data_IF_101264334718
#
_entry.id   IF_101264334718
#
_cell.length_a   1.000
_cell.length_b   1.000
_cell.length_c   1.000
_cell.angle_alpha   90.00
_cell.angle_beta   90.00
_cell.angle_gamma   90.00
#
_symmetry.space_group_name_H-M   'P 1'
#
loop_
_entity.id
_entity.type
_entity.pdbx_description
1 polymer ?
#
# COMPACT_ATOMS: atom_id res chain seq x y z
N UNK A 1 21.69 86.26 -19.40
CA UNK A 1 22.35 86.47 -18.30
C UNK A 1 22.41 85.23 -17.69
N UNK A 2 23.28 84.55 -17.39
CA UNK A 2 23.94 83.72 -16.64
C UNK A 2 23.10 82.28 -16.41
N UNK A 3 23.86 81.24 -17.05
CA UNK A 3 24.99 81.15 -16.97
C UNK A 3 25.02 79.72 -15.87
N UNK A 4 24.93 78.56 -16.25
CA UNK A 4 25.80 77.23 -15.37
C UNK A 4 25.79 76.27 -16.01
N UNK A 5 27.46 76.09 -16.29
CA UNK A 5 28.18 75.10 -16.71
C UNK A 5 28.37 73.75 -15.67
N UNK A 6 29.15 72.62 -16.23
CA UNK A 6 29.81 71.64 -15.51
C UNK A 6 28.59 70.61 -15.19
N UNK A 7 28.91 69.14 -15.53
CA UNK A 7 30.14 68.53 -15.86
C UNK A 7 29.91 66.73 -16.25
N UNK A 8 30.32 66.89 -17.43
CA UNK A 8 30.41 65.35 -17.83
C UNK A 8 31.64 64.65 -16.91
N UNK A 9 31.21 62.91 -16.48
CA UNK A 9 32.11 61.81 -17.27
C UNK A 9 30.92 60.91 -17.15
N UNK A 10 31.42 59.93 -18.77
CA UNK A 10 31.61 58.61 -19.11
C UNK A 10 31.14 57.55 -17.65
N UNK A 11 30.40 56.66 -18.12
CA UNK A 11 30.78 54.92 -17.67
C UNK A 11 30.24 53.79 -18.29
N UNK A 12 30.86 53.11 -18.79
CA UNK A 12 30.61 52.05 -19.87
C UNK A 12 29.58 51.32 -19.41
N UNK A 13 29.04 50.78 -20.29
CA UNK A 13 28.08 49.19 -20.49
C UNK A 13 28.33 48.10 -19.16
N UNK A 14 27.57 47.28 -19.07
CA UNK A 14 27.75 46.20 -18.68
C UNK A 14 26.23 45.45 -19.18
N UNK A 15 26.80 44.50 -20.20
CA UNK A 15 25.88 43.82 -20.82
C UNK A 15 25.75 42.51 -19.77
N UNK A 16 24.29 41.71 -19.59
CA UNK A 16 24.46 40.58 -18.55
C UNK A 16 24.56 39.44 -19.44
N UNK A 17 25.32 38.89 -19.03
CA UNK A 17 25.52 37.27 -20.10
C UNK A 17 25.01 36.17 -19.10
N UNK A 18 23.73 35.50 -19.62
CA UNK A 18 23.38 34.29 -18.86
C UNK A 18 24.69 33.38 -19.16
N UNK A 19 25.42 32.80 -18.26
CA UNK A 19 26.09 31.44 -18.52
C UNK A 19 25.72 30.32 -17.54
N UNK A 20 25.47 28.85 -18.00
CA UNK A 20 24.74 27.95 -17.52
C UNK A 20 25.61 26.98 -17.38
N UNK A 21 25.76 26.90 -15.77
CA UNK A 21 26.56 25.68 -15.56
C UNK A 21 26.63 24.27 -15.54
N UNK A 22 27.20 23.38 -16.20
CA UNK A 22 27.10 22.05 -16.47
C UNK A 22 28.60 22.09 -15.72
N UNK A 23 27.78 20.81 -14.59
CA UNK A 23 28.53 20.33 -13.93
C UNK A 23 28.44 19.25 -13.83
N UNK A 24 29.15 18.20 -15.09
CA UNK A 24 29.45 16.71 -14.93
C UNK A 24 30.70 16.56 -14.14
N UNK A 25 30.68 16.24 -13.27
CA UNK A 25 31.18 15.80 -11.96
C UNK A 25 31.59 14.46 -11.74
N UNK A 26 31.68 13.44 -12.24
CA UNK A 26 32.13 12.06 -11.63
C UNK A 26 32.84 12.04 -10.68
N UNK A 27 32.63 12.49 -9.40
CA UNK A 27 33.36 11.90 -8.47
C UNK A 27 32.56 10.95 -7.47
N UNK A 28 32.60 9.71 -7.36
CA UNK A 28 32.57 8.60 -6.58
C UNK A 28 32.66 8.83 -5.06
N UNK A 29 31.79 9.62 -4.33
CA UNK A 29 31.88 9.60 -2.54
C UNK A 29 31.80 8.37 -1.83
N UNK A 30 33.24 7.61 -1.93
CA UNK A 30 33.13 6.40 -1.09
C UNK A 30 33.13 6.42 -0.21
N UNK A 31 31.80 6.48 0.44
CA UNK A 31 31.28 5.99 2.29
C UNK A 31 32.23 5.32 2.72
N UNK A 32 33.18 5.90 3.70
CA UNK A 32 34.16 4.83 4.64
C UNK A 32 33.23 3.79 5.28
N UNK A 33 33.58 2.59 5.10
CA UNK A 33 32.85 1.69 5.89
C UNK A 33 33.55 1.19 7.24
N UNK A 34 33.26 1.59 8.16
CA UNK A 34 33.43 1.15 9.60
C UNK A 34 33.36 -0.24 9.71
N UNK A 35 35.06 -0.73 9.84
CA UNK A 35 34.51 -2.39 10.21
C UNK A 35 34.49 -2.95 11.58
N UNK A 36 33.27 -3.58 11.42
CA UNK A 36 32.52 -4.17 13.20
C UNK A 36 31.26 -4.04 12.99
N UNK A 37 30.44 -4.68 12.98
CA UNK A 37 29.26 -5.15 13.45
C UNK A 37 28.48 -6.33 12.40
N UNK A 38 28.59 -7.76 12.89
CA UNK A 38 28.31 -8.32 12.36
C UNK A 38 26.42 -8.46 12.65
N UNK A 39 25.24 -8.84 11.59
CA UNK A 39 23.97 -9.15 11.90
C UNK A 39 23.21 -8.16 13.03
N UNK A 40 22.83 -6.92 11.87
CA UNK A 40 21.64 -6.76 11.81
C UNK A 40 20.65 -7.73 10.51
N UNK A 41 20.12 -8.22 11.55
CA UNK A 41 19.01 -9.15 10.60
C UNK A 41 18.05 -7.76 10.01
N UNK A 42 18.42 -8.24 8.43
CA UNK A 42 17.67 -7.58 7.86
C UNK A 42 16.20 -8.04 7.87
N UNK A 43 15.84 -7.57 8.81
CA UNK A 43 13.98 -7.66 8.93
C UNK A 43 13.50 -7.14 7.63
N UNK A 44 13.22 -8.20 6.96
CA UNK A 44 12.07 -7.95 5.77
C UNK A 44 11.22 -7.03 5.42
N UNK A 45 11.42 -6.17 5.14
CA UNK A 45 10.50 -5.19 4.87
C UNK A 45 8.80 -6.00 4.48
N UNK A 46 7.74 -5.38 4.33
CA UNK A 46 6.77 -5.80 4.08
C UNK A 46 6.68 -6.23 2.69
N UNK A 47 7.07 -5.11 2.02
CA UNK A 47 7.59 -5.41 0.28
C UNK A 47 8.51 -6.04 0.22
N UNK A 48 9.68 -6.88 0.81
CA UNK A 48 10.41 -7.78 0.64
C UNK A 48 9.73 -9.19 0.63
N UNK A 49 8.72 -9.17 1.08
CA UNK A 49 7.94 -10.48 1.00
C UNK A 49 6.89 -10.73 0.04
N UNK A 50 6.97 -9.60 -1.10
CA UNK A 50 6.50 -9.58 -2.50
C UNK A 50 7.11 -10.70 -3.28
N UNK A 51 6.78 -11.51 -4.16
CA UNK A 51 6.93 -11.37 -5.61
C UNK A 51 5.57 -11.72 -6.99
N UNK A 52 6.79 -12.04 -7.88
CA UNK A 52 5.95 -11.47 -9.26
C UNK A 52 5.64 -12.90 -9.72
N UNK A 53 4.62 -13.65 -9.83
CA UNK A 53 4.11 -14.85 -9.96
C UNK A 53 4.47 -14.91 -11.96
N UNK A 54 4.69 -16.30 -12.40
CA UNK A 54 4.67 -16.09 -13.66
C UNK A 54 3.47 -15.93 -14.46
N UNK A 55 2.37 -15.85 -13.68
CA UNK A 55 1.43 -15.35 -14.77
C UNK A 55 1.27 -13.25 -14.48
N UNK A 56 2.61 -12.95 -13.96
CA UNK A 56 2.98 -11.05 -13.92
C UNK A 56 1.59 -10.77 -12.84
N UNK A 57 1.06 -11.48 -11.78
CA UNK A 57 0.13 -10.90 -10.50
C UNK A 57 1.44 -11.04 -9.67
N UNK A 58 1.30 -10.13 -8.47
CA UNK A 58 1.65 -10.09 -7.28
C UNK A 58 1.70 -11.51 -6.45
N UNK A 59 2.59 -12.32 -6.14
CA UNK A 59 2.56 -13.20 -5.23
C UNK A 59 2.76 -13.02 -3.67
N UNK A 60 3.07 -13.66 -3.30
CA UNK A 60 3.70 -13.32 -1.26
C UNK A 60 4.71 -14.73 -1.46
N UNK A 61 5.83 -14.40 -1.59
CA UNK A 61 7.40 -15.50 -1.75
C UNK A 61 7.43 -16.50 -0.02
N UNK A 62 6.99 -17.19 0.12
CA UNK A 62 6.69 -17.89 1.29
C UNK A 62 7.51 -19.41 0.81
N UNK A 63 8.30 -20.16 2.10
CA UNK A 63 8.60 -21.65 1.87
C UNK A 63 7.40 -22.42 1.49
N UNK A 64 7.54 -23.31 0.49
CA UNK A 64 6.39 -24.26 -0.39
C UNK A 64 5.60 -25.06 0.67
N UNK A 65 6.05 -25.02 1.54
CA UNK A 65 4.91 -25.67 2.98
C UNK A 65 4.22 -24.71 3.44
N UNK A 66 4.66 -23.97 3.94
CA UNK A 66 3.71 -22.68 4.02
C UNK A 66 2.66 -21.91 3.09
N UNK A 67 3.04 -22.31 2.09
CA UNK A 67 2.55 -22.11 0.79
C UNK A 67 0.92 -22.78 0.96
N UNK A 68 1.04 -24.30 0.92
CA UNK A 68 0.45 -25.02 0.56
C UNK A 68 -0.82 -25.35 1.69
N UNK A 69 0.29 -25.30 2.77
CA UNK A 69 -0.96 -25.11 4.37
C UNK A 69 -2.23 -23.66 4.43
N UNK A 70 -1.07 -22.94 3.51
CA UNK A 70 -2.98 -21.75 3.72
C UNK A 70 -3.73 -21.72 2.02
N UNK A 71 -3.59 -23.16 1.54
CA UNK A 71 -4.69 -23.25 0.46
C UNK A 71 -4.05 -22.23 -0.67
N UNK A 72 -3.14 -22.52 -0.76
CA UNK A 72 -2.13 -21.49 -1.54
C UNK A 72 -1.69 -22.08 -2.83
N UNK A 73 -1.55 -21.39 -3.71
CA UNK A 73 -1.43 -22.28 -5.16
C UNK A 73 0.36 -21.76 -5.57
N UNK A 74 1.26 -22.53 -5.51
CA UNK A 74 2.97 -21.82 -5.83
C UNK A 74 2.62 -21.82 -7.67
N UNK A 75 3.09 -20.40 -8.22
CA UNK A 75 3.13 -19.78 -9.46
C UNK A 75 4.50 -19.34 -8.96
N UNK A 76 5.62 -19.70 -9.06
CA UNK A 76 7.05 -19.31 -9.57
C UNK A 76 7.82 -19.12 -8.15
N UNK A 77 8.86 -18.84 -8.46
CA UNK A 77 9.83 -19.06 -7.63
C UNK A 77 10.59 -17.38 -6.91
N UNK A 78 10.98 -17.82 -5.96
CA UNK A 78 11.98 -16.26 -5.17
C UNK A 78 12.60 -16.82 -4.03
N UNK A 79 13.43 -15.90 -4.33
CA UNK A 79 14.95 -16.44 -3.40
C UNK A 79 15.50 -17.41 -3.86
N UNK A 80 16.48 -18.49 -2.45
CA UNK A 80 16.97 -19.32 -2.95
C UNK A 80 15.92 -20.73 -2.80
N UNK A 81 15.10 -20.89 -1.67
CA UNK A 81 14.18 -21.83 -1.44
C UNK A 81 12.82 -21.36 -1.33
N UNK A 82 12.72 -20.49 -1.84
CA UNK A 82 10.92 -19.88 -1.72
C UNK A 82 10.67 -19.95 -2.99
N UNK A 83 8.85 -20.36 -2.58
CA UNK A 83 7.83 -19.98 -4.05
C UNK A 83 7.23 -18.80 -4.12
N UNK A 84 6.69 -18.33 -5.04
CA UNK A 84 5.99 -17.61 -4.78
C UNK A 84 4.68 -17.74 -5.08
N UNK A 85 3.23 -17.65 -3.90
CA UNK A 85 2.38 -17.98 -3.47
C UNK A 85 1.02 -17.56 -4.09
N UNK A 86 0.69 -17.92 -4.08
CA UNK A 86 -1.06 -16.98 -4.20
C UNK A 86 -1.97 -17.50 -3.42
N UNK A 87 -2.49 -17.18 -2.04
CA UNK A 87 -3.15 -17.23 -1.61
C UNK A 87 -4.39 -17.30 -2.00
N UNK A 88 -5.31 -18.24 -1.37
CA UNK A 88 -6.85 -18.25 -2.18
C UNK A 88 -7.67 -18.03 -1.08
N UNK A 89 -7.86 -17.00 0.08
CA UNK A 89 -9.20 -16.82 0.81
C UNK A 89 -10.53 -17.21 0.43
N UNK A 90 -11.24 -18.47 0.70
CA UNK A 90 -12.54 -18.94 0.45
C UNK A 90 -13.35 -17.67 0.75
N UNK A 91 -14.73 -17.49 0.23
CA UNK A 91 -15.52 -16.56 0.62
C UNK A 91 -15.79 -17.39 1.99
N UNK A 92 -16.20 -16.62 2.77
CA UNK A 92 -17.06 -17.08 4.22
C UNK A 92 -15.93 -17.01 5.37
N UNK A 93 -14.54 -17.35 4.94
CA UNK A 93 -13.39 -18.33 5.70
C UNK A 93 -12.57 -17.05 6.27
N UNK A 94 -11.76 -17.16 7.15
CA UNK A 94 -10.74 -16.27 7.96
C UNK A 94 -9.58 -16.43 7.72
N UNK A 95 -8.81 -15.07 7.91
CA UNK A 95 -7.17 -15.88 8.26
C UNK A 95 -6.90 -14.80 8.84
N UNK A 96 -5.45 -15.53 9.43
CA UNK A 96 -4.62 -14.96 10.68
C UNK A 96 -3.27 -14.64 9.86
N UNK A 97 -3.01 -14.81 8.80
CA UNK A 97 -1.53 -14.31 7.82
C UNK A 97 -1.45 -12.60 8.11
N UNK A 98 -0.07 -12.39 7.74
CA UNK A 98 0.41 -11.09 7.58
C UNK A 98 -0.08 -10.58 6.58
N UNK A 99 0.13 -11.39 5.69
CA UNK A 99 -0.17 -11.02 4.21
C UNK A 99 -0.64 -12.06 3.51
N UNK A 100 -2.34 -11.56 3.08
CA UNK A 100 -2.92 -12.58 2.14
C UNK A 100 -3.55 -12.02 1.52
N UNK A 101 -3.32 -12.52 -0.12
CA UNK A 101 -3.98 -11.87 -1.27
C UNK A 101 -5.68 -12.75 -1.44
N UNK A 102 -6.69 -11.96 -1.34
CA UNK A 102 -7.76 -12.30 -1.40
C UNK A 102 -8.23 -11.96 -3.54
N UNK A 103 -8.89 -12.96 -4.03
CA UNK A 103 -9.66 -12.89 -5.13
C UNK A 103 -11.20 -12.91 -5.67
N UNK A 104 -11.56 -12.71 -6.21
CA UNK A 104 -12.97 -12.89 -6.32
C UNK A 104 -13.30 -14.43 -6.56
N UNK A 105 -13.71 -14.98 -6.09
CA UNK A 105 -14.30 -16.71 -6.55
C UNK A 105 -14.43 -16.74 -7.94
N UNK A 106 -14.00 -17.66 -8.82
CA UNK A 106 -14.35 -18.57 -10.25
C UNK A 106 -15.79 -18.51 -9.88
N UNK A 107 -16.86 -18.19 -9.28
CA UNK A 107 -18.15 -18.24 -9.54
C UNK A 107 -18.40 -17.86 -8.28
N UNK A 108 -19.72 -16.52 -8.55
CA UNK A 108 -20.16 -15.82 -7.64
C UNK A 108 -21.57 -16.59 -7.01
N UNK A 109 -21.53 -17.53 -5.97
CA UNK A 109 -22.83 -18.41 -5.20
C UNK A 109 -23.98 -17.54 -4.50
N UNK A 110 -23.30 -16.71 -4.15
CA UNK A 110 -23.63 -15.27 -3.30
C UNK A 110 -23.83 -14.04 -3.47
N UNK A 111 -24.83 -13.31 -3.67
CA UNK A 111 -24.61 -11.93 -3.48
C UNK A 111 -23.87 -11.21 -2.74
N UNK A 112 -23.85 -11.73 -1.19
CA UNK A 112 -23.08 -11.76 -0.13
C UNK A 112 -21.75 -12.36 0.24
N UNK A 113 -20.52 -11.65 -0.24
CA UNK A 113 -19.11 -12.91 -0.13
C UNK A 113 -18.61 -12.10 0.58
N UNK A 114 -18.23 -12.46 1.93
CA UNK A 114 -17.59 -12.01 3.24
C UNK A 114 -15.68 -12.51 3.50
N UNK A 115 -15.20 -11.57 3.98
CA UNK A 115 -13.56 -12.65 3.98
C UNK A 115 -12.87 -11.85 5.37
N UNK A 116 -12.84 -12.13 6.57
CA UNK A 116 -12.49 -12.06 7.82
C UNK A 116 -11.23 -12.01 8.04
N UNK A 117 -10.47 -11.25 8.30
CA UNK A 117 -9.07 -10.69 8.83
C UNK A 117 -8.70 -11.16 9.80
N UNK A 118 -8.33 -11.55 10.78
CA UNK A 118 -8.04 -12.00 12.07
C UNK A 118 -6.26 -11.31 12.37
N UNK A 119 -6.44 -10.74 13.50
CA UNK A 119 -5.09 -10.46 13.97
C UNK A 119 -4.06 -11.78 13.89
N UNK A 120 -2.85 -11.81 13.31
CA UNK A 120 -1.70 -12.84 13.24
C UNK A 120 -0.87 -13.08 14.46
N UNK A 121 -1.05 -11.39 15.09
CA UNK A 121 0.25 -10.72 16.55
C UNK A 121 -0.97 -9.70 17.47
N UNK A 122 -0.70 -9.74 18.55
CA UNK A 122 -1.12 -8.60 19.41
C UNK A 122 -0.21 -7.29 18.91
N UNK A 123 0.49 -7.51 18.45
CA UNK A 123 1.39 -5.86 17.81
C UNK A 123 0.89 -5.41 16.65
N UNK A 124 -0.76 -5.85 16.13
CA UNK A 124 -0.63 -5.40 15.12
C UNK A 124 -1.85 -4.09 15.20
N UNK A 125 -1.91 -3.13 14.60
CA UNK A 125 -2.11 -1.88 15.05
C UNK A 125 -2.76 -1.40 13.68
N UNK A 126 -2.55 -1.88 12.46
CA UNK A 126 -3.31 -1.51 11.74
C UNK A 126 -3.05 -2.30 9.83
N UNK A 127 -4.33 -2.32 9.25
CA UNK A 127 -4.40 -3.13 8.00
C UNK A 127 -4.41 -1.95 6.53
N UNK A 128 -3.45 -2.34 6.09
CA UNK A 128 -3.30 -1.88 4.67
C UNK A 128 -3.75 -2.85 3.60
N UNK A 129 -5.14 -1.82 2.63
CA UNK A 129 -5.61 -2.74 1.95
C UNK A 129 -5.41 -2.03 0.53
N UNK A 130 -4.21 -3.12 -0.43
CA UNK A 130 -3.96 -2.70 -1.72
C UNK A 130 -5.03 -3.20 -2.77
N UNK A 131 -5.84 -2.82 -3.39
CA UNK A 131 -6.26 -2.73 -4.88
C UNK A 131 -5.52 -2.73 -5.54
N UNK A 132 -5.21 -4.28 -6.00
CA UNK A 132 -4.32 -4.36 -7.20
C UNK A 132 -4.97 -4.78 -8.60
N UNK A 133 -6.11 -5.21 -8.57
CA UNK A 133 -7.35 -5.09 -9.56
C UNK A 133 -8.72 -4.84 -8.63
N UNK A 134 -9.64 -4.33 -8.96
CA UNK A 134 -10.62 -3.60 -8.23
C UNK A 134 -12.27 -3.01 -9.50
N UNK A 135 -12.96 -3.83 -10.02
CA UNK A 135 -13.64 -3.37 -10.86
C UNK A 135 -15.27 -4.18 -10.55
N UNK A 136 -15.88 -3.15 -9.57
CA UNK A 136 -17.27 -2.94 -9.77
C UNK A 136 -18.07 -1.96 -10.41
N UNK A 137 -19.81 -2.15 -10.69
CA UNK A 137 -20.59 -1.65 -10.91
C UNK A 137 -20.37 -0.19 -10.22
N UNK A 138 -20.43 0.81 -11.67
CA UNK A 138 -20.46 2.35 -11.31
C UNK A 138 -21.40 2.65 -10.29
N UNK A 139 -21.63 3.54 -9.23
CA UNK A 139 -22.64 4.34 -8.76
C UNK A 139 -23.57 4.44 -9.77
N UNK A 140 -25.12 4.88 -9.33
CA UNK A 140 -25.71 4.88 -10.12
C UNK A 140 -26.76 6.13 -9.38
N UNK A 141 -27.17 7.19 -10.21
CA UNK A 141 -27.53 8.16 -9.14
C UNK A 141 -29.14 8.11 -9.06
N UNK A 142 -29.82 7.85 -8.18
CA UNK A 142 -30.71 7.77 -7.66
C UNK A 142 -31.31 9.01 -6.56
N UNK A 143 -32.52 9.99 -7.59
CA UNK A 143 -32.40 11.18 -6.60
C UNK A 143 -32.04 12.37 -6.86
N UNK A 144 -30.62 12.67 -7.36
CA UNK A 144 -29.74 13.31 -7.27
C UNK A 144 -28.22 12.73 -6.25
N UNK A 145 -28.36 11.40 -6.05
CA UNK A 145 -27.61 10.69 -4.66
C UNK A 145 -27.20 9.80 -5.29
N UNK A 146 -25.46 9.93 -5.58
CA UNK A 146 -24.53 8.31 -5.97
C UNK A 146 -24.98 7.26 -4.92
N UNK A 147 -25.48 6.35 -5.28
CA UNK A 147 -25.43 5.41 -4.76
C UNK A 147 -24.77 4.06 -5.64
N UNK A 148 -24.25 3.18 -4.88
CA UNK A 148 -23.38 1.99 -4.75
C UNK A 148 -24.51 0.61 -4.69
N UNK A 149 -24.85 0.07 -5.62
CA UNK A 149 -25.89 -0.84 -5.44
C UNK A 149 -24.91 -1.86 -5.24
N UNK A 150 -23.68 -2.30 -6.45
CA UNK A 150 -22.63 -3.28 -5.73
C UNK A 150 -21.59 -2.49 -5.23
N UNK A 151 -21.11 -2.81 -4.12
CA UNK A 151 -20.24 -2.42 -3.34
C UNK A 151 -19.13 -3.15 -2.62
N UNK A 152 -17.69 -3.00 -2.08
CA UNK A 152 -17.12 -3.25 -1.62
C UNK A 152 -17.30 -2.72 -0.29
N UNK A 153 -17.02 -3.13 0.85
CA UNK A 153 -17.31 -2.45 2.44
C UNK A 153 -15.92 -3.22 3.89
N UNK A 154 -15.21 -1.92 4.21
CA UNK A 154 -14.91 -2.44 5.16
C UNK A 154 -14.26 -1.09 5.94
N UNK A 155 -14.59 -1.50 7.16
CA UNK A 155 -14.34 -0.26 8.55
C UNK A 155 -14.70 0.92 8.19
N UNK A 156 -16.18 0.94 8.14
CA UNK A 156 -16.66 2.10 7.60
C UNK A 156 -16.83 2.79 6.53
N UNK A 157 -15.68 2.28 5.15
CA UNK A 157 -15.51 2.59 3.97
C UNK A 157 -16.52 1.71 3.04
N UNK A 158 -17.05 2.43 2.29
CA UNK A 158 -18.29 1.88 0.99
C UNK A 158 -17.62 2.39 -0.56
N UNK A 159 -17.26 1.47 -1.22
CA UNK A 159 -16.44 1.30 -2.31
C UNK A 159 -17.06 0.74 -3.33
N UNK A 160 -17.27 1.60 -4.75
CA UNK A 160 -17.54 0.78 -6.14
C UNK A 160 -16.93 1.29 -7.13
N UNK A 161 -17.31 1.29 -8.30
CA UNK A 161 -16.47 1.23 -9.83
C UNK A 161 -15.32 1.44 -10.08
N UNK A 162 -14.35 1.90 -10.30
CA UNK A 162 -12.65 1.27 -10.64
C UNK A 162 -11.89 1.95 -9.54
N UNK A 163 -11.25 1.15 -8.57
CA UNK A 163 -9.94 1.87 -8.02
C UNK A 163 -8.65 1.02 -7.57
N UNK A 164 -8.74 0.14 -9.05
CA UNK A 164 -7.24 0.10 -9.10
C UNK A 164 -6.27 1.13 -9.16
N UNK A 165 -5.07 -0.10 -8.55
CA UNK A 165 -3.76 0.93 -8.10
C UNK A 165 -3.93 1.69 -6.55
N UNK A 166 -5.13 1.83 -6.57
CA UNK A 166 -5.47 2.62 -4.99
C UNK A 166 -5.06 1.61 -3.48
N UNK A 167 -5.34 1.88 -2.51
CA UNK A 167 -5.15 1.55 -1.08
C UNK A 167 -6.06 2.45 0.04
N UNK A 168 -6.28 0.84 0.93
CA UNK A 168 -7.15 1.66 1.79
C UNK A 168 -6.42 1.72 3.39
N UNK A 169 -6.17 2.81 4.30
CA UNK A 169 -5.76 1.92 5.37
C UNK A 169 -6.80 1.82 6.51
N UNK A 170 -7.06 0.87 7.75
CA UNK A 170 -7.95 0.97 8.59
C UNK A 170 -7.45 0.27 9.88
N UNK A 171 -7.96 1.15 10.91
CA UNK A 171 -7.51 1.00 12.22
C UNK A 171 -7.84 -0.32 12.37
N UNK A 172 -6.61 -1.21 13.08
CA UNK A 172 -6.90 -2.72 13.38
C UNK A 172 -5.61 -2.85 14.66
N UNK A 173 -6.26 -2.87 15.70
CA UNK A 173 -5.75 -2.37 16.90
C UNK A 173 -5.90 -3.49 17.92
N UNK A 174 -5.42 -4.66 18.03
CA UNK A 174 -5.67 -5.72 18.53
C UNK A 174 -5.31 -5.78 19.88
N UNK A 175 -4.05 -5.10 20.12
CA UNK A 175 -4.13 -4.45 21.75
C UNK A 175 -5.54 -4.13 22.29
N UNK A 176 -6.16 -3.35 21.62
CA UNK A 176 -7.25 -2.63 21.96
C UNK A 176 -8.69 -3.11 22.04
N UNK A 177 -8.22 -4.64 21.58
CA UNK A 177 -9.52 -4.96 21.75
C UNK A 177 -10.07 -5.19 19.89
N UNK A 178 -9.48 -4.66 19.32
CA UNK A 178 -10.24 -4.74 17.83
C UNK A 178 -9.11 -5.92 17.20
N UNK A 179 -10.01 -7.27 17.11
CA UNK A 179 -8.84 -8.51 16.65
C UNK A 179 -9.08 -8.76 15.39
N UNK A 180 -10.45 -8.55 14.95
CA UNK A 180 -10.99 -8.92 13.86
C UNK A 180 -11.76 -7.83 12.56
N UNK A 181 -11.29 -7.99 11.47
CA UNK A 181 -12.21 -7.03 10.37
C UNK A 181 -12.92 -7.74 9.31
N UNK A 182 -13.54 -7.43 8.99
CA UNK A 182 -14.73 -8.06 8.04
C UNK A 182 -14.49 -7.03 6.89
N UNK A 183 -13.97 -8.26 5.27
CA UNK A 183 -14.50 -7.23 3.92
C UNK A 183 -15.46 -7.83 3.33
N UNK A 184 -16.27 -6.90 3.47
CA UNK A 184 -17.74 -7.53 2.73
C UNK A 184 -17.61 -7.04 1.10
N UNK A 185 -18.37 -8.14 0.27
CA UNK A 185 -18.61 -7.78 -1.13
C UNK A 185 -20.02 -7.97 -1.32
N UNK A 186 -20.67 -7.25 -1.75
CA UNK A 186 -22.04 -7.09 -2.08
C UNK A 186 -22.14 -6.99 -3.58
N UNK A 187 -22.46 -8.11 -4.00
CA UNK A 187 -22.96 -8.39 -6.05
C UNK A 187 -24.68 -8.68 -6.01
N UNK A 188 -25.31 -7.16 -6.24
CA UNK A 188 -26.38 -8.19 -6.24
C UNK A 188 -27.11 -7.89 -8.19
N UNK A 189 -26.11 -6.94 -8.52
CA UNK A 189 -26.00 -6.51 -9.87
C UNK A 189 -24.91 -7.77 -10.64
N UNK A 190 -25.55 -8.33 -11.55
CA UNK A 190 -24.82 -9.71 -12.55
C UNK A 190 -24.33 -8.91 -13.91
N UNK A 191 -24.63 -7.75 -14.19
CA UNK A 191 -24.61 -6.84 -15.52
C UNK A 191 -22.83 -6.91 -15.58
N UNK A 192 -22.28 -6.28 -15.14
CA UNK A 192 -20.88 -5.89 -15.35
C UNK A 192 -20.06 -7.15 -13.96
N UNK A 193 -19.30 -8.26 -15.12
CA UNK A 193 -18.73 -9.41 -13.83
C UNK A 193 -17.74 -8.66 -13.07
N UNK A 194 -17.96 -8.37 -11.65
CA UNK A 194 -17.02 -8.01 -10.80
C UNK A 194 -15.63 -8.61 -10.78
N UNK A 195 -15.11 -7.84 -10.73
CA UNK A 195 -13.18 -8.46 -10.70
C UNK A 195 -12.90 -7.69 -9.06
N UNK A 196 -12.46 -8.46 -8.46
CA UNK A 196 -11.23 -7.84 -7.28
C UNK A 196 -10.18 -8.97 -7.01
N UNK A 197 -9.26 -8.60 -6.62
CA UNK A 197 -8.20 -8.74 -6.45
C UNK A 197 -7.08 -7.82 -5.31
N UNK A 198 -7.23 -8.14 -4.02
CA UNK A 198 -6.70 -7.42 -3.29
C UNK A 198 -5.50 -7.71 -2.29
N UNK A 199 -4.94 -7.31 -2.10
CA UNK A 199 -3.38 -7.68 -0.85
C UNK A 199 -3.80 -6.91 -0.04
N UNK A 200 -3.74 -7.65 1.11
CA UNK A 200 -4.19 -7.03 2.42
C UNK A 200 -3.42 -7.82 3.37
N UNK A 201 -2.45 -6.68 3.96
CA UNK A 201 -1.42 -6.19 5.03
C UNK A 201 -1.58 -6.22 6.16
N UNK A 202 -1.69 -6.99 6.74
CA UNK A 202 -1.00 -6.46 8.30
C UNK A 202 -0.59 -5.72 9.02
N UNK A 203 -0.37 -4.40 9.56
CA UNK A 203 0.76 -3.71 9.83
C UNK A 203 1.20 -3.84 11.41
N UNK A 204 2.60 -3.91 12.13
CA UNK A 204 2.83 -3.85 13.36
C UNK A 204 3.15 -2.84 13.69
N UNK A 205 3.01 -2.24 14.86
CA UNK A 205 3.99 -0.81 15.24
C UNK A 205 5.75 -1.55 15.44
N UNK A 206 6.45 -1.02 14.67
CA UNK A 206 7.90 -0.99 14.89
C UNK A 206 7.92 -0.36 16.18
N UNK A 207 7.64 -1.21 17.53
CA UNK A 207 8.64 -0.52 18.83
C UNK A 207 10.23 0.09 18.31
N UNK A 208 10.54 1.17 18.06
CA UNK A 208 12.03 1.65 18.28
C UNK A 208 12.34 1.91 20.00
N UNK A 209 12.85 1.10 20.41
CA UNK A 209 13.62 1.29 21.69
C UNK A 209 14.25 2.03 21.52
N UNK A 210 14.28 3.20 21.47
CA UNK A 210 15.32 4.47 21.54
C UNK A 210 14.84 4.69 23.42
N UNK A 211 16.05 4.36 23.86
CA UNK A 211 16.39 4.32 25.66
C UNK A 211 15.16 4.24 26.37
N UNK A 212 14.76 3.06 26.53
CA UNK A 212 14.10 1.97 27.75
C UNK A 212 12.69 2.81 28.34
N UNK A 213 12.21 3.66 27.26
CA UNK A 213 11.08 4.24 27.72
C UNK A 213 10.49 3.45 26.42
N UNK A 214 9.07 2.80 27.09
CA UNK A 214 7.74 2.02 26.12
C UNK A 214 6.71 3.50 25.46
N UNK A 215 7.91 3.73 24.65
CA UNK A 215 6.82 4.85 24.17
C UNK A 215 5.91 4.33 23.11
N UNK A 216 4.33 4.26 23.54
CA UNK A 216 2.97 4.07 22.99
C UNK A 216 3.08 4.87 21.94
N UNK A 217 3.16 4.37 20.09
CA UNK A 217 2.94 6.03 19.80
C UNK A 217 1.66 6.46 20.06
N UNK A 218 1.77 7.57 20.07
CA UNK A 218 0.53 8.69 19.96
C UNK A 218 -0.54 8.05 18.79
N UNK A 219 -1.68 8.01 19.26
CA UNK A 219 -2.71 7.07 17.75
C UNK A 219 -2.47 8.05 16.78
N UNK A 220 -1.99 7.35 15.65
CA UNK A 220 -1.83 7.84 14.14
C UNK A 220 -3.15 8.06 13.95
N UNK A 221 -3.49 9.62 13.74
CA UNK A 221 -4.86 10.57 13.09
C UNK A 221 -3.89 9.84 11.73
N UNK A 222 -5.32 9.13 10.62
CA UNK A 222 -4.89 9.09 9.30
C UNK A 222 -5.02 10.78 8.55
N UNK A 223 -3.79 9.97 7.82
CA UNK A 223 -3.67 11.92 7.10
C UNK A 223 -5.35 11.67 6.43
N UNK A 224 -6.23 13.00 6.14
CA UNK A 224 -6.81 12.81 4.91
C UNK A 224 -6.77 11.94 3.67
N UNK A 225 -7.35 11.34 3.60
CA UNK A 225 -7.24 10.77 2.59
C UNK A 225 -8.14 11.59 1.47
N UNK A 226 -7.35 11.86 0.89
CA UNK A 226 -8.06 12.67 -0.25
C UNK A 226 -8.14 11.78 -1.23
N UNK A 227 -9.66 11.06 -1.28
CA UNK A 227 -10.37 11.19 -2.43
C UNK A 227 -10.88 11.89 -3.17
N UNK A 228 -9.77 11.61 -4.13
CA UNK A 228 -10.23 12.74 -5.45
C UNK A 228 -10.99 11.71 -6.08
N UNK A 229 -12.15 12.41 -5.95
CA UNK A 229 -13.80 12.12 -6.96
C UNK A 229 -13.75 12.64 -7.59
#
# INVERSE_FOLDING_TARGET
MIGYTLLFPLGLLAIAQAQTLNDTASGALAVAQEPGMWRQARRRSVLADSCVTNSGTTGTCLTRFKCMRQSGTVNGYCGTYGVCCETNLQVGSSTRQKRTIIKNPGVLSSDLNTYTIEAFSSNVQQLRIDFEQFVMQQPTDVDGVLECQDYFEAGGFKLCGVNDGQHLYLPFNAAAGVDQVTLTFVVTSRGTAPVWRLIVTQLEVHQRIADGVRAHLPAWEPPPILCKI
#
